data_IF_941277786136
#
_entry.id   IF_941277786136
#
_cell.length_a   1.000
_cell.length_b   1.000
_cell.length_c   1.000
_cell.angle_alpha   90.00
_cell.angle_beta   90.00
_cell.angle_gamma   90.00
#
_symmetry.space_group_name_H-M   'P 1'
#
loop_
_entity.id
_entity.type
_entity.pdbx_description
1 polymer ?
#
# COMPACT_ATOMS: atom_id res chain seq x y z
N UNK A 1 6.10 -1.25 -4.82
CA UNK A 1 7.08 0.91 -5.47
C UNK A 1 6.57 1.06 -4.30
N UNK A 2 7.22 2.08 -3.68
CA UNK A 2 6.45 3.01 -2.54
C UNK A 2 6.56 4.24 -3.20
N UNK A 3 5.50 4.66 -2.81
CA UNK A 3 5.48 6.55 -3.41
C UNK A 3 4.84 7.56 -2.08
N UNK A 4 4.76 6.85 -1.46
CA UNK A 4 4.02 7.74 0.31
C UNK A 4 5.02 8.15 0.97
N UNK A 5 6.63 7.46 0.95
CA UNK A 5 7.24 7.54 1.72
C UNK A 5 8.30 8.87 1.23
N UNK A 6 7.87 9.36 0.01
CA UNK A 6 8.12 10.84 -0.43
C UNK A 6 7.28 12.06 0.06
N UNK A 7 6.28 11.96 -0.15
CA UNK A 7 5.22 12.87 0.48
C UNK A 7 5.84 13.20 2.18
N UNK A 8 5.81 11.58 2.69
CA UNK A 8 6.14 11.81 4.30
C UNK A 8 7.71 12.44 4.68
N UNK A 9 8.45 12.12 3.65
CA UNK A 9 9.73 12.53 4.15
C UNK A 9 9.63 14.30 3.38
N UNK A 10 8.99 14.73 2.50
CA UNK A 10 8.47 16.33 2.20
C UNK A 10 8.14 16.86 2.95
N UNK A 11 6.92 16.11 3.97
CA UNK A 11 6.45 17.03 4.97
C UNK A 11 6.70 17.08 5.91
N UNK A 12 6.27 15.49 6.93
CA UNK A 12 6.66 15.32 8.45
C UNK A 12 8.50 15.24 8.22
N UNK A 13 8.54 14.83 7.72
CA UNK A 13 10.25 14.32 7.75
C UNK A 13 11.00 15.88 7.73
N UNK A 14 10.62 16.86 6.90
CA UNK A 14 11.03 17.80 6.91
C UNK A 14 10.92 18.58 8.68
N UNK A 15 9.54 18.72 9.18
CA UNK A 15 9.71 18.99 10.35
C UNK A 15 10.21 18.18 11.85
N UNK A 16 10.30 17.06 11.30
CA UNK A 16 11.53 16.10 12.34
C UNK A 16 13.22 16.02 12.40
N UNK A 17 13.81 17.25 11.14
CA UNK A 17 14.92 16.98 11.14
C UNK A 17 15.74 16.54 9.95
N UNK A 18 14.95 15.96 8.93
CA UNK A 18 15.57 15.40 7.77
C UNK A 18 16.45 16.57 6.96
N UNK A 19 17.74 16.09 6.87
CA UNK A 19 18.47 16.82 6.27
C UNK A 19 17.86 17.89 4.87
N UNK A 20 18.32 18.70 4.41
CA UNK A 20 18.30 19.61 3.59
C UNK A 20 18.67 18.94 2.31
N UNK A 21 19.64 18.20 2.23
CA UNK A 21 19.94 17.80 1.24
C UNK A 21 19.71 16.31 0.64
N UNK A 22 18.99 15.76 1.59
CA UNK A 22 18.36 14.74 1.70
C UNK A 22 16.49 15.37 1.14
N UNK A 23 15.89 16.08 1.95
CA UNK A 23 14.83 16.90 1.45
C UNK A 23 14.82 17.16 -0.51
N UNK A 24 16.07 18.13 -1.05
CA UNK A 24 16.50 18.07 -2.04
C UNK A 24 16.38 16.88 -2.86
N UNK A 25 17.07 16.24 -2.82
CA UNK A 25 16.96 15.04 -3.40
C UNK A 25 15.48 14.22 -3.62
N UNK A 26 14.57 14.33 -2.51
CA UNK A 26 13.43 14.03 -2.91
C UNK A 26 12.40 14.44 -3.80
N UNK A 27 12.95 15.88 -3.37
CA UNK A 27 11.96 17.06 -4.62
C UNK A 27 12.20 16.27 -5.81
N UNK A 28 13.33 15.74 -6.09
CA UNK A 28 13.72 15.61 -7.52
C UNK A 28 13.43 14.25 -7.94
N UNK A 29 13.79 13.01 -6.90
CA UNK A 29 13.24 12.13 -7.60
C UNK A 29 12.29 11.39 -6.84
N UNK A 30 11.49 12.12 -6.28
CA UNK A 30 9.87 11.88 -5.64
C UNK A 30 9.14 12.18 -7.03
N UNK A 31 9.09 12.96 -7.70
CA UNK A 31 8.67 13.18 -9.12
C UNK A 31 8.89 12.45 -9.94
N UNK A 32 9.74 11.78 -9.93
CA UNK A 32 10.23 11.19 -11.23
C UNK A 32 9.77 9.64 -11.21
N UNK A 33 9.76 9.19 -9.81
CA UNK A 33 9.06 8.04 -9.22
C UNK A 33 7.37 7.73 -9.15
N UNK A 34 6.98 8.90 -9.10
CA UNK A 34 5.70 9.01 -9.23
C UNK A 34 5.16 9.07 -10.81
N UNK A 35 5.65 9.64 -11.73
CA UNK A 35 6.12 9.21 -13.15
C UNK A 35 5.73 7.82 -14.05
N UNK A 36 7.23 7.23 -13.34
CA UNK A 36 7.49 5.81 -13.60
C UNK A 36 6.41 5.30 -13.20
N UNK A 37 5.96 5.36 -11.90
CA UNK A 37 4.66 4.64 -11.56
C UNK A 37 3.78 4.37 -12.28
N UNK A 38 3.02 5.44 -12.55
CA UNK A 38 1.38 5.85 -13.47
C UNK A 38 1.86 5.00 -14.90
N UNK A 39 3.38 5.54 -15.48
CA UNK A 39 3.66 5.10 -16.76
C UNK A 39 4.30 3.26 -16.56
N UNK A 40 4.40 2.92 -15.50
CA UNK A 40 4.05 1.00 -15.11
C UNK A 40 2.62 0.52 -15.40
N UNK A 41 1.95 1.43 -15.05
CA UNK A 41 0.76 0.99 -14.68
C UNK A 41 -0.26 1.10 -15.99
N UNK A 42 0.37 2.40 -16.46
CA UNK A 42 -0.53 2.06 -18.40
C UNK A 42 -0.18 1.33 -18.50
N UNK A 43 1.25 0.61 -18.67
CA UNK A 43 1.87 -0.16 -19.30
C UNK A 43 1.42 -1.61 -19.54
N UNK A 44 0.82 -1.77 -18.03
CA UNK A 44 0.04 -3.22 -17.83
C UNK A 44 1.89 -4.01 -16.84
N UNK A 45 2.35 -3.44 -16.23
CA UNK A 45 3.37 -3.95 -15.59
C UNK A 45 2.72 -5.08 -14.19
N UNK A 46 3.25 -5.88 -14.09
CA UNK A 46 2.68 -6.76 -12.79
C UNK A 46 3.90 -5.29 -11.61
N UNK A 47 2.46 -5.01 -10.38
CA UNK A 47 2.82 -4.40 -9.49
C UNK A 47 2.46 -4.66 -8.37
N UNK A 48 3.53 -4.39 -7.24
CA UNK A 48 3.37 -5.37 -6.01
C UNK A 48 3.28 -3.90 -4.91
N UNK A 49 2.79 -3.83 -4.12
CA UNK A 49 2.67 -2.83 -2.91
C UNK A 49 4.08 -2.88 -2.05
N UNK A 50 4.84 -1.66 -2.08
CA UNK A 50 6.03 -1.63 -1.39
C UNK A 50 5.96 -0.83 -0.24
N UNK A 51 6.43 -0.41 1.24
CA UNK A 51 6.09 0.52 2.05
C UNK A 51 7.18 1.56 2.51
N UNK A 52 8.62 0.28 2.47
CA UNK A 52 9.58 1.18 3.11
C UNK A 52 9.21 1.58 4.82
N UNK A 53 8.43 1.08 5.12
CA UNK A 53 8.21 1.60 6.93
C UNK A 53 9.66 1.50 7.70
N UNK A 54 9.58 2.54 8.31
CA UNK A 54 10.57 2.66 8.90
C UNK A 54 10.72 3.89 9.29
N UNK A 55 11.03 4.85 8.16
CA UNK A 55 10.94 6.36 7.79
C UNK A 55 9.80 6.76 8.56
N UNK A 56 8.71 6.33 7.72
CA UNK A 56 7.67 6.93 8.84
C UNK A 56 6.52 5.28 9.86
N UNK A 57 6.14 5.70 10.80
CA UNK A 57 5.24 4.80 11.20
C UNK A 57 4.36 3.57 10.73
N UNK A 58 4.87 2.47 11.32
CA UNK A 58 4.58 1.16 10.87
C UNK A 58 3.00 0.95 10.32
N UNK A 59 2.34 1.70 11.58
CA UNK A 59 0.99 1.42 11.65
C UNK A 59 -0.08 2.30 9.97
N UNK A 60 1.06 3.27 9.42
CA UNK A 60 1.11 4.17 8.48
C UNK A 60 0.87 3.23 7.07
N UNK A 61 1.22 2.21 6.94
CA UNK A 61 1.57 1.54 5.46
C UNK A 61 -0.17 2.04 4.76
N UNK A 62 -1.13 1.48 5.24
CA UNK A 62 -2.46 1.87 4.27
C UNK A 62 -2.28 2.91 3.91
N UNK A 63 -1.95 3.91 4.21
CA UNK A 63 -1.51 5.40 3.48
C UNK A 63 -1.05 5.48 1.77
N UNK A 64 -0.52 4.38 1.79
CA UNK A 64 0.15 4.04 0.29
C UNK A 64 -0.90 3.64 -0.56
N UNK A 65 -1.80 2.78 -0.32
CA UNK A 65 -2.81 2.58 -1.38
C UNK A 65 -3.63 4.06 -1.93
N UNK A 66 -3.99 4.77 -1.38
CA UNK A 66 -4.45 6.02 -1.49
C UNK A 66 -3.54 6.12 -2.99
N UNK A 67 -2.34 7.07 -2.44
CA UNK A 67 -1.43 7.41 -3.20
C UNK A 67 -1.15 6.01 -4.67
N UNK A 68 -0.88 4.88 -4.43
CA UNK A 68 -1.55 4.44 -5.47
C UNK A 68 -2.60 4.59 -6.45
N UNK A 69 -3.74 5.06 -5.94
CA UNK A 69 -5.17 5.64 -6.92
C UNK A 69 -4.72 6.97 -7.48
N UNK A 70 -4.37 7.95 -6.39
CA UNK A 70 -3.90 8.95 -6.99
C UNK A 70 -3.03 9.11 -8.24
N UNK A 71 -2.35 8.19 -8.29
CA UNK A 71 -1.05 8.04 -9.16
C UNK A 71 -1.56 7.58 -10.20
N UNK A 72 -3.03 6.36 -10.57
CA UNK A 72 -3.44 5.78 -11.34
C UNK A 72 -4.03 4.64 -11.51
N UNK A 73 -3.41 3.87 -10.34
CA UNK A 73 -4.55 2.60 -10.04
C UNK A 73 -5.69 2.83 -10.02
N UNK A 74 -6.35 1.93 -10.36
CA UNK A 74 -8.04 1.92 -9.96
C UNK A 74 -8.15 1.40 -8.50
N UNK A 75 -8.87 1.46 -7.33
CA UNK A 75 -9.03 0.63 -5.91
C UNK A 75 -8.47 -0.60 -5.99
N UNK A 76 -9.48 -1.18 -7.20
CA UNK A 76 -8.86 -2.74 -7.19
C UNK A 76 -7.68 -3.30 -7.63
N UNK A 77 -6.83 -2.08 -8.29
CA UNK A 77 -5.79 -2.73 -8.93
C UNK A 77 -4.58 -2.01 -7.46
N UNK A 78 -5.04 -1.37 -6.95
CA UNK A 78 -4.20 -0.72 -5.67
C UNK A 78 -4.35 -2.50 -4.53
N UNK A 79 -5.68 -2.98 -4.43
CA UNK A 79 -5.99 -4.12 -3.32
C UNK A 79 -4.95 -5.20 -4.20
N UNK A 80 -5.35 -5.97 -5.33
CA UNK A 80 -4.69 -6.50 -6.28
C UNK A 80 -3.48 -6.35 -5.55
N UNK A 81 -2.75 -5.26 -5.77
CA UNK A 81 -1.29 -5.28 -5.63
C UNK A 81 -0.49 -5.52 -4.43
N UNK A 82 -1.04 -5.67 -3.26
CA UNK A 82 -1.10 -6.16 -2.16
C UNK A 82 -1.20 -7.58 -1.80
N UNK A 83 -2.04 -7.89 -2.36
CA UNK A 83 -2.53 -9.82 -2.30
C UNK A 83 -2.33 -10.49 -3.65
N UNK A 84 -2.79 -10.65 -4.48
CA UNK A 84 -3.05 -11.42 -5.14
C UNK A 84 -1.55 -11.62 -6.22
N UNK A 85 -1.35 -10.34 -6.73
CA UNK A 85 0.17 -9.89 -7.15
C UNK A 85 1.32 -10.09 -6.65
N UNK A 86 1.39 -9.77 -4.80
CA UNK A 86 2.68 -10.24 -4.00
C UNK A 86 2.28 -11.95 -3.79
N UNK A 87 1.41 -12.21 -4.04
CA UNK A 87 0.95 -13.80 -4.01
C UNK A 87 1.80 -14.78 -5.02
N UNK A 88 1.52 -13.90 -6.36
CA UNK A 88 2.33 -14.79 -7.45
C UNK A 88 3.97 -13.75 -8.13
N UNK A 89 3.93 -12.83 -7.26
CA UNK A 89 5.50 -12.41 -7.14
C UNK A 89 6.57 -13.46 -6.50
N UNK A 90 5.79 -13.86 -5.66
CA UNK A 90 7.26 -14.27 -4.21
C UNK A 90 6.77 -16.21 -4.42
N UNK A 91 5.79 -16.24 -5.52
CA UNK A 91 5.43 -17.65 -5.63
C UNK A 91 4.80 -18.68 -4.49
N UNK A 92 3.79 -17.89 -3.72
CA UNK A 92 3.24 -18.24 -2.68
C UNK A 92 1.75 -18.87 -2.89
N UNK A 93 1.46 -20.18 -2.63
CA UNK A 93 0.34 -20.69 -2.76
C UNK A 93 -0.65 -20.27 -1.71
N UNK A 94 -2.10 -20.69 -2.17
CA UNK A 94 -3.03 -20.15 -1.19
C UNK A 94 -3.15 -19.35 -0.20
N UNK A 95 -2.74 -18.07 -0.98
CA UNK A 95 -2.67 -16.65 -0.05
C UNK A 95 -2.96 -16.12 -1.19
N UNK A 96 -3.71 -14.93 -0.60
CA UNK A 96 -4.07 -13.53 -1.68
C UNK A 96 -5.09 -13.25 -2.30
N UNK A 97 -6.18 -14.20 -1.92
CA UNK A 97 -7.73 -14.37 -2.09
C UNK A 97 -8.30 -15.12 -1.11
N UNK A 98 -9.49 -14.48 -1.32
CA UNK A 98 -10.83 -15.72 -0.31
C UNK A 98 -11.14 -16.06 -1.49
N UNK A 99 -11.17 -17.89 -1.21
CA UNK A 99 -11.27 -18.45 -2.12
C UNK A 99 -11.24 -20.00 -1.15
N UNK A 100 -12.14 -21.28 -1.74
CA UNK A 100 -11.96 -21.98 -0.58
C UNK A 100 -10.30 -23.09 -1.05
N UNK A 101 -10.39 -23.68 0.12
CA UNK A 101 -8.57 -24.24 0.60
C UNK A 101 -7.51 -23.07 0.35
N UNK A 102 -7.95 -22.01 0.69
CA UNK A 102 -6.83 -20.80 0.75
C UNK A 102 -6.92 -20.60 2.39
N UNK A 103 -5.46 -20.15 2.67
CA UNK A 103 -5.20 -19.57 3.81
C UNK A 103 -6.63 -18.35 4.24
N UNK A 104 -6.95 -18.64 5.29
CA UNK A 104 -8.11 -17.78 6.07
C UNK A 104 -7.27 -16.54 6.50
N UNK A 105 -6.52 -15.89 5.64
CA UNK A 105 -5.78 -14.66 6.25
C UNK A 105 -6.85 -13.66 5.74
N UNK A 106 -7.21 -12.58 6.37
CA UNK A 106 -8.80 -11.74 5.77
C UNK A 106 -8.42 -10.41 7.01
N UNK A 107 -9.01 -9.53 6.37
CA UNK A 107 -8.55 -8.23 6.68
C UNK A 107 -10.32 -7.15 6.27
N UNK A 108 -10.74 -6.77 7.42
CA UNK A 108 -12.34 -6.42 7.43
C UNK A 108 -12.40 -4.74 7.59
N UNK A 109 -12.93 -4.24 6.97
CA UNK A 109 -13.27 -2.42 6.92
C UNK A 109 -14.87 -2.53 6.96
N UNK A 110 -15.32 -1.09 7.55
CA UNK A 110 -16.33 -1.00 7.35
C UNK A 110 -16.95 -0.36 6.34
N UNK A 111 -16.48 0.17 4.99
CA UNK A 111 -16.55 0.90 4.35
C UNK A 111 -15.97 0.07 3.13
N UNK A 112 -16.96 0.14 1.88
CA UNK A 112 -16.42 -0.21 0.83
C UNK A 112 -15.15 0.48 0.25
N UNK A 113 -14.09 -0.32 0.44
CA UNK A 113 -12.40 0.11 -0.33
C UNK A 113 -12.40 0.34 -1.86
N UNK A 114 -13.51 -0.32 -2.61
CA UNK A 114 -13.63 0.20 -4.02
C UNK A 114 -14.28 1.54 -4.19
N UNK A 115 -14.81 2.14 -3.67
CA UNK A 115 -15.61 3.63 -3.88
C UNK A 115 -14.38 4.61 -2.88
N UNK A 116 -13.87 4.28 -1.60
CA UNK A 116 -13.02 5.22 -1.24
C UNK A 116 -11.97 3.95 -0.19
N UNK A 117 -10.78 3.81 -1.21
CA UNK A 117 -9.43 3.41 -1.03
C UNK A 117 -9.03 3.73 0.80
N UNK A 118 -8.68 4.95 1.57
CA UNK A 118 -8.70 5.33 2.36
C UNK A 118 -9.45 4.51 3.59
N UNK A 119 -10.67 3.52 3.36
CA UNK A 119 -11.15 2.58 4.04
C UNK A 119 -10.36 1.91 4.60
N UNK A 120 -9.06 1.59 4.11
CA UNK A 120 -8.12 0.36 4.33
C UNK A 120 -7.36 0.98 5.74
N UNK A 121 -7.19 2.75 5.84
CA UNK A 121 -6.50 3.17 7.22
C UNK A 121 -7.45 2.98 8.00
N UNK A 122 -8.19 2.18 8.30
CA UNK A 122 -9.20 1.71 9.29
C UNK A 122 -9.64 0.33 9.57
N UNK A 123 -8.44 -0.30 9.70
CA UNK A 123 -9.06 -1.71 9.78
C UNK A 123 -9.78 -2.35 11.03
N UNK A 124 -11.08 -2.83 11.06
CA UNK A 124 -11.73 -3.35 11.54
C UNK A 124 -11.96 -4.39 12.09
N UNK A 125 -11.29 -5.69 10.86
CA UNK A 125 -11.11 -6.90 11.34
C UNK A 125 -9.85 -7.48 11.06
N UNK A 126 -9.57 -8.52 11.36
CA UNK A 126 -8.19 -9.05 11.20
C UNK A 126 -7.94 -10.46 11.84
N UNK A 127 -7.81 -11.37 11.07
CA UNK A 127 -7.95 -12.71 11.15
C UNK A 127 -6.35 -13.47 10.15
N UNK A 128 -5.71 -14.32 10.63
CA UNK A 128 -4.56 -14.81 10.49
C UNK A 128 -4.89 -16.33 10.39
N UNK A 129 -4.48 -16.90 9.22
CA UNK A 129 -4.72 -18.64 9.63
C UNK A 129 -6.37 -19.43 10.16
N UNK A 130 -7.24 -18.55 10.16
CA UNK A 130 -8.40 -18.32 10.47
C UNK A 130 -8.77 -18.56 12.15
N UNK A 131 -7.96 -17.81 12.70
CA UNK A 131 -7.84 -16.68 14.32
C UNK A 131 -7.75 -15.40 13.96
N UNK A 132 -8.96 -14.74 14.68
CA UNK A 132 -9.08 -13.77 14.90
C UNK A 132 -8.45 -12.91 15.95
N UNK A 133 -7.65 -11.59 15.44
CA UNK A 133 -6.45 -11.11 16.37
C UNK A 133 -7.64 -9.53 16.53
N UNK A 134 -7.99 -9.22 15.49
CA UNK A 134 -9.23 -7.51 15.98
C UNK A 134 -10.23 -8.07 15.65
N UNK A 135 -11.35 -7.46 16.41
CA UNK A 135 -12.48 -7.81 15.69
C UNK A 135 -13.12 -6.17 16.53
N UNK A 136 -13.73 -5.19 15.99
CA UNK A 136 -14.24 -3.78 16.14
C UNK A 136 -15.59 -3.55 16.50
N UNK A 137 -16.54 -5.30 16.43
CA UNK A 137 -17.97 -5.19 16.32
C UNK A 137 -18.47 -5.00 17.59
#
# INVERSE_FOLDING_TARGET
MDIYVSDYILGEGAKKGILEESLAKERKVGRIQRENFKLANSMGALMVLGTDAGIYNHGDNARQFKYMVDWGMSPLQAIQASTINTAKLFGLDKVGQIKEGYNADIVGVYSNPLMDITALEDISFVMKEGKVYKDSN
#
